data_IF_223131803667
#
_entry.id   IF_223131803667
#
_cell.length_a   1.000
_cell.length_b   1.000
_cell.length_c   1.000
_cell.angle_alpha   90.00
_cell.angle_beta   90.00
_cell.angle_gamma   90.00
#
_symmetry.space_group_name_H-M   'P 1'
#
loop_
_entity.id
_entity.type
_entity.pdbx_description
1 polymer ?
#
# COMPACT_ATOMS: atom_id res chain seq x y z
N UNK A 1 -36.56 -44.48 17.19
CA UNK A 1 -37.91 -43.49 17.85
C UNK A 1 -37.17 -43.69 19.49
N UNK A 2 -37.28 -42.33 20.24
CA UNK A 2 -36.55 -41.85 21.57
C UNK A 2 -35.28 -41.74 21.67
N UNK A 3 -34.34 -40.54 21.79
CA UNK A 3 -34.93 -39.09 22.29
C UNK A 3 -34.51 -39.17 23.43
N UNK A 4 -33.02 -38.42 23.89
CA UNK A 4 -33.10 -37.43 24.85
C UNK A 4 -31.60 -36.18 24.94
N UNK A 5 -31.96 -35.33 24.85
CA UNK A 5 -30.70 -34.22 25.07
C UNK A 5 -30.63 -33.48 26.16
N UNK A 6 -30.09 -33.03 26.92
CA UNK A 6 -29.69 -32.21 27.99
C UNK A 6 -28.67 -32.43 28.67
N UNK A 7 -27.49 -31.43 27.97
CA UNK A 7 -26.97 -30.03 28.91
C UNK A 7 -26.64 -30.15 30.48
N UNK A 8 -24.95 -29.66 30.85
CA UNK A 8 -24.77 -29.19 32.37
C UNK A 8 -23.71 -28.29 31.80
N UNK A 9 -24.20 -27.17 32.54
CA UNK A 9 -23.76 -26.05 32.47
C UNK A 9 -22.38 -26.64 33.89
N UNK A 10 -21.12 -25.27 33.37
CA UNK A 10 -20.28 -25.55 34.58
C UNK A 10 -19.34 -23.81 33.62
N UNK A 11 -20.06 -22.87 34.32
CA UNK A 11 -19.06 -21.97 34.65
C UNK A 11 -18.18 -22.01 35.37
N UNK A 12 -17.10 -21.20 34.97
CA UNK A 12 -15.84 -20.37 36.05
C UNK A 12 -15.27 -19.13 35.45
N UNK A 13 -15.83 -18.74 35.49
CA UNK A 13 -15.32 -16.79 34.88
C UNK A 13 -14.08 -16.62 36.06
N UNK A 14 -13.64 -15.72 35.55
CA UNK A 14 -12.78 -14.84 36.74
C UNK A 14 -10.96 -14.99 36.71
N UNK A 15 -9.83 -14.14 36.92
CA UNK A 15 -10.10 -12.91 36.73
C UNK A 15 -8.65 -12.30 35.60
N UNK A 16 -8.81 -11.48 35.18
CA UNK A 16 -7.69 -10.60 34.66
C UNK A 16 -6.69 -9.73 35.37
N UNK A 17 -5.30 -10.01 34.85
CA UNK A 17 -4.59 -8.86 35.55
C UNK A 17 -3.71 -8.38 34.45
N UNK A 18 -4.19 -6.80 34.70
CA UNK A 18 -3.55 -6.01 33.53
C UNK A 18 -2.13 -5.17 34.08
N UNK A 19 -1.06 -5.02 33.13
CA UNK A 19 -0.11 -3.94 33.65
C UNK A 19 0.44 -3.57 32.11
N UNK A 20 0.57 -2.21 32.16
CA UNK A 20 0.93 -1.82 30.92
C UNK A 20 2.60 -1.20 30.72
N UNK A 21 2.66 -0.65 29.47
CA UNK A 21 4.30 -0.73 29.06
C UNK A 21 3.92 1.02 29.61
N UNK A 22 4.90 1.62 30.95
CA UNK A 22 5.24 2.44 30.61
C UNK A 22 6.88 3.17 30.02
N UNK A 23 6.09 3.98 28.99
CA UNK A 23 7.46 5.17 28.37
C UNK A 23 8.16 5.99 28.84
N UNK A 24 9.37 6.01 28.43
CA UNK A 24 10.60 7.04 29.54
C UNK A 24 10.74 7.64 27.98
N UNK A 25 10.73 9.03 28.40
CA UNK A 25 11.04 9.88 27.88
C UNK A 25 11.87 10.83 28.83
N UNK A 26 13.31 10.99 28.23
CA UNK A 26 13.89 12.16 29.48
C UNK A 26 15.20 12.41 28.61
N UNK A 27 15.31 13.95 27.63
CA UNK A 27 15.45 14.45 28.01
C UNK A 27 16.49 14.82 28.85
N UNK A 28 17.85 15.22 28.00
CA UNK A 28 19.44 15.75 28.82
C UNK A 28 20.19 16.10 27.66
N UNK A 29 20.58 17.49 27.11
CA UNK A 29 20.52 18.63 28.07
C UNK A 29 21.61 19.72 26.89
N UNK A 30 21.58 20.85 27.14
CA UNK A 30 21.93 22.18 26.89
C UNK A 30 23.49 22.11 26.42
N UNK A 31 23.40 23.06 25.21
CA UNK A 31 24.33 24.01 24.82
C UNK A 31 26.01 23.69 24.57
N UNK A 32 26.81 24.61 24.08
CA UNK A 32 26.31 25.92 23.62
C UNK A 32 26.48 26.27 22.13
N UNK A 33 26.11 27.76 21.93
CA UNK A 33 26.44 28.50 20.56
C UNK A 33 27.55 28.67 20.68
N UNK A 34 28.43 29.17 19.47
CA UNK A 34 28.59 30.18 18.95
C UNK A 34 28.71 30.60 17.67
N UNK A 35 28.38 32.05 17.13
CA UNK A 35 28.71 33.47 16.87
C UNK A 35 28.02 33.58 15.15
N UNK A 36 27.38 34.13 14.97
CA UNK A 36 26.87 34.84 13.55
C UNK A 36 28.26 35.10 13.04
N UNK A 37 28.71 35.26 12.07
CA UNK A 37 29.52 36.66 10.98
C UNK A 37 28.84 36.22 9.93
N UNK A 38 28.28 37.25 9.63
CA UNK A 38 27.78 37.74 8.37
C UNK A 38 28.79 38.19 7.43
N UNK A 39 29.21 37.31 6.83
CA UNK A 39 30.07 37.97 5.53
C UNK A 39 29.26 37.75 4.02
N UNK A 40 28.39 38.42 3.70
CA UNK A 40 27.83 38.39 2.03
C UNK A 40 29.01 38.75 1.47
N UNK A 41 29.64 38.10 0.84
CA UNK A 41 30.51 38.00 -0.15
C UNK A 41 29.64 37.91 -1.78
N UNK A 42 29.10 38.55 -2.26
CA UNK A 42 28.49 38.13 -3.47
C UNK A 42 29.73 38.55 -4.84
N UNK A 43 29.96 36.63 -4.84
CA UNK A 43 31.03 37.20 -6.13
C UNK A 43 30.56 35.96 -6.70
N UNK A 44 29.63 36.75 -8.18
CA UNK A 44 28.92 36.66 -9.16
C UNK A 44 29.30 35.28 -10.07
N UNK A 45 30.16 34.27 -9.35
CA UNK A 45 31.01 32.89 -10.47
C UNK A 45 29.73 32.94 -11.68
N UNK A 46 29.78 33.52 -13.05
CA UNK A 46 29.29 33.13 -14.71
C UNK A 46 28.89 31.33 -14.10
N UNK A 47 27.58 31.19 -13.82
CA UNK A 47 27.21 29.85 -13.94
C UNK A 47 26.98 29.83 -15.12
N UNK A 48 27.81 28.95 -16.07
CA UNK A 48 27.69 28.63 -17.17
C UNK A 48 26.47 27.24 -17.27
N UNK A 49 25.37 27.77 -18.12
CA UNK A 49 24.15 26.68 -17.93
C UNK A 49 24.45 25.54 -18.23
N UNK A 50 25.75 24.16 -18.00
CA UNK A 50 25.41 23.15 -18.31
C UNK A 50 24.03 22.29 -19.00
N UNK A 51 23.06 23.20 -20.06
CA UNK A 51 21.74 22.17 -19.93
C UNK A 51 22.24 20.67 -19.89
N UNK A 52 21.54 20.79 -19.07
CA UNK A 52 21.32 19.10 -18.31
C UNK A 52 20.53 18.53 -19.67
N UNK A 53 21.55 17.55 -20.18
CA UNK A 53 20.88 16.74 -21.34
C UNK A 53 20.03 15.61 -20.55
N UNK A 54 18.59 15.89 -20.52
CA UNK A 54 17.88 14.30 -19.63
C UNK A 54 18.31 13.50 -20.42
N UNK A 55 19.34 12.61 -20.11
CA UNK A 55 19.84 10.93 -20.08
C UNK A 55 18.06 10.19 -20.53
N UNK A 56 17.88 10.20 -21.54
CA UNK A 56 16.73 8.88 -21.44
C UNK A 56 17.51 7.93 -20.60
N UNK A 57 16.39 7.69 -19.52
CA UNK A 57 16.83 6.64 -18.49
C UNK A 57 17.09 5.55 -19.47
N UNK A 58 17.94 4.78 -19.86
CA UNK A 58 18.52 3.78 -20.92
C UNK A 58 17.47 2.48 -19.98
N UNK A 59 16.61 1.81 -20.52
CA UNK A 59 16.40 0.73 -19.89
C UNK A 59 17.35 -0.62 -19.44
N UNK A 60 17.14 -1.18 -18.90
CA UNK A 60 18.09 -2.38 -18.16
C UNK A 60 18.61 -3.09 -19.50
N UNK A 61 19.86 -2.93 -19.35
CA UNK A 61 20.68 -3.94 -20.59
C UNK A 61 19.74 -5.04 -20.24
N UNK A 62 19.23 -5.42 -22.09
CA UNK A 62 18.86 -6.98 -22.53
C UNK A 62 17.86 -7.52 -21.39
N UNK A 63 16.44 -7.66 -22.05
CA UNK A 63 15.41 -8.57 -21.75
C UNK A 63 15.32 -8.83 -20.25
N UNK A 64 15.94 -8.02 -19.04
CA UNK A 64 15.43 -8.63 -18.27
C UNK A 64 14.07 -8.14 -17.25
N UNK A 65 13.43 -9.10 -16.46
CA UNK A 65 12.29 -8.44 -15.75
C UNK A 65 13.20 -7.83 -14.24
N UNK A 66 12.82 -6.95 -13.83
CA UNK A 66 13.44 -6.52 -12.34
C UNK A 66 11.52 -6.74 -12.03
N UNK A 67 11.32 -7.68 -11.53
CA UNK A 67 9.96 -7.91 -10.92
C UNK A 67 10.59 -9.00 -9.61
N UNK A 68 9.42 -9.39 -8.63
CA UNK A 68 9.59 -10.05 -7.46
C UNK A 68 8.83 -11.66 -8.14
N UNK A 69 7.52 -11.38 -8.98
CA UNK A 69 7.01 -12.13 -9.57
C UNK A 69 6.80 -11.70 -10.94
N UNK A 70 6.50 -12.32 -11.89
CA UNK A 70 5.89 -11.76 -13.32
C UNK A 70 5.23 -13.33 -13.91
N UNK A 71 4.34 -12.52 -14.96
CA UNK A 71 4.18 -14.07 -15.99
C UNK A 71 3.42 -12.91 -17.10
N UNK A 72 3.82 -13.74 -18.63
CA UNK A 72 3.24 -13.40 -19.59
C UNK A 72 2.82 -14.33 -20.48
N UNK A 73 1.34 -14.13 -20.85
CA UNK A 73 0.81 -14.93 -21.59
C UNK A 73 0.35 -14.50 -22.74
N UNK A 74 -0.03 -15.03 -23.91
CA UNK A 74 -0.99 -14.96 -25.17
C UNK A 74 -2.01 -15.18 -25.04
N UNK A 75 -2.97 -14.07 -24.86
CA UNK A 75 -4.73 -14.23 -24.50
C UNK A 75 -5.64 -15.18 -25.58
N UNK A 76 -4.97 -15.49 -26.91
CA UNK A 76 -5.58 -15.99 -27.66
C UNK A 76 -5.46 -17.49 -27.68
N UNK A 77 -4.17 -18.08 -27.42
CA UNK A 77 -3.75 -19.00 -27.13
C UNK A 77 -3.36 -19.58 -25.81
N UNK A 78 -3.29 -19.12 -24.84
CA UNK A 78 -3.16 -19.37 -23.71
C UNK A 78 -1.46 -19.57 -23.09
N UNK A 79 -0.94 -19.73 -24.32
CA UNK A 79 0.85 -20.21 -24.08
C UNK A 79 0.99 -19.07 -23.16
N UNK A 80 2.46 -19.69 -22.01
CA UNK A 80 2.88 -18.74 -21.26
C UNK A 80 4.49 -18.55 -21.97
N UNK A 81 4.17 -17.34 -22.36
CA UNK A 81 5.53 -17.00 -23.14
C UNK A 81 6.92 -16.74 -22.18
N UNK A 82 6.72 -16.26 -21.26
CA UNK A 82 7.51 -15.46 -19.58
C UNK A 82 7.02 -16.17 -18.60
N UNK A 83 7.68 -16.77 -17.51
CA UNK A 83 7.22 -16.66 -15.96
C UNK A 83 8.67 -16.26 -15.28
N UNK A 84 8.48 -15.55 -14.00
CA UNK A 84 8.76 -15.77 -13.39
C UNK A 84 8.80 -15.66 -11.68
N UNK A 85 8.79 -16.68 -10.64
CA UNK A 85 7.78 -17.08 -9.77
C UNK A 85 6.47 -16.51 -9.89
N UNK A 86 5.68 -17.18 -10.88
CA UNK A 86 4.37 -17.25 -11.03
C UNK A 86 3.51 -18.28 -10.60
N UNK A 87 3.56 -19.12 -9.61
CA UNK A 87 3.21 -19.66 -8.63
C UNK A 87 3.29 -19.51 -7.16
N UNK A 88 4.34 -18.41 -6.88
CA UNK A 88 4.37 -18.04 -5.29
C UNK A 88 3.16 -16.92 -5.10
N UNK A 89 2.63 -17.46 -4.23
CA UNK A 89 2.11 -16.64 -2.89
C UNK A 89 2.27 -15.35 -2.58
N UNK A 90 1.57 -14.26 -3.26
CA UNK A 90 2.34 -12.75 -2.62
C UNK A 90 1.05 -12.17 -2.81
N UNK A 91 1.27 -10.61 -1.83
CA UNK A 91 0.19 -9.70 -1.94
C UNK A 91 -0.40 -9.23 -3.44
N UNK A 92 -1.67 -9.53 -3.67
CA UNK A 92 -2.41 -8.70 -4.71
C UNK A 92 -2.81 -7.45 -5.06
N UNK A 93 -2.12 -6.96 -3.55
CA UNK A 93 -2.86 -5.65 -3.34
C UNK A 93 -4.15 -4.89 -4.15
N UNK A 94 -3.68 -3.75 -4.71
CA UNK A 94 -4.94 -3.60 -5.85
C UNK A 94 -5.51 -4.19 -7.15
N UNK A 95 -4.73 -5.25 -7.37
CA UNK A 95 -5.35 -6.08 -8.07
C UNK A 95 -6.71 -7.15 -7.58
N UNK A 96 -6.83 -7.19 -6.37
CA UNK A 96 -8.08 -7.89 -6.00
C UNK A 96 -9.22 -7.30 -6.65
N UNK A 97 -9.27 -5.69 -7.33
CA UNK A 97 -10.06 -4.76 -7.63
C UNK A 97 -10.60 -6.01 -9.14
N UNK A 98 -10.15 -6.41 -9.49
CA UNK A 98 -9.91 -7.25 -10.95
C UNK A 98 -11.29 -8.38 -10.54
N UNK A 99 -11.16 -9.03 -9.33
CA UNK A 99 -12.00 -10.20 -9.35
C UNK A 99 -13.39 -9.32 -8.49
N UNK A 100 -13.25 -8.18 -7.74
CA UNK A 100 -14.71 -7.27 -7.38
C UNK A 100 -15.15 -6.73 -8.72
N UNK A 101 -14.47 -6.46 -9.85
CA UNK A 101 -15.12 -6.11 -10.81
C UNK A 101 -16.16 -7.50 -11.71
N UNK A 102 -15.02 -8.47 -11.59
CA UNK A 102 -15.47 -9.90 -12.67
C UNK A 102 -17.00 -10.05 -12.07
N UNK A 103 -16.97 -10.40 -10.46
CA UNK A 103 -17.93 -10.63 -9.56
C UNK A 103 -19.14 -9.80 -9.40
N UNK A 104 -19.25 -8.25 -9.45
CA UNK A 104 -19.90 -7.38 -9.99
C UNK A 104 -20.50 -7.63 -10.86
N UNK A 105 -19.97 -7.59 -12.00
CA UNK A 105 -20.51 -7.41 -13.61
C UNK A 105 -20.98 -8.99 -13.75
N UNK A 106 -20.77 -9.38 -12.88
CA UNK A 106 -21.74 -11.05 -13.68
C UNK A 106 -23.13 -11.00 -13.10
N UNK A 107 -23.09 -10.33 -11.83
CA UNK A 107 -24.24 -9.96 -11.40
C UNK A 107 -25.72 -8.68 -12.13
N UNK A 108 -24.69 -8.48 -13.53
CA UNK A 108 -26.03 -7.76 -14.63
C UNK A 108 -26.58 -6.72 -14.20
N UNK A 109 -25.67 -5.58 -12.91
CA UNK A 109 -26.20 -4.41 -12.57
C UNK A 109 -26.62 -3.49 -13.65
N UNK A 110 -27.74 -2.52 -12.84
CA UNK A 110 -28.03 -1.37 -13.51
C UNK A 110 -26.83 -0.38 -13.56
N UNK A 111 -26.40 0.21 -14.67
CA UNK A 111 -24.81 0.37 -14.42
C UNK A 111 -24.69 2.63 -15.02
N UNK A 112 -26.62 2.10 -15.43
CA UNK A 112 -27.39 3.68 -15.43
C UNK A 112 -28.05 4.09 -14.26
N UNK A 113 -28.22 3.45 -13.09
CA UNK A 113 -28.67 3.81 -11.92
C UNK A 113 -27.94 4.39 -11.42
N UNK A 114 -28.22 5.59 -10.26
CA UNK A 114 -27.92 6.47 -9.30
C UNK A 114 -27.43 5.87 -8.41
N UNK A 115 -26.55 5.99 -7.94
CA UNK A 115 -25.72 5.50 -6.63
C UNK A 115 -25.75 6.56 -5.86
N UNK A 116 -25.94 6.88 -4.48
CA UNK A 116 -25.64 7.85 -3.04
C UNK A 116 -24.44 7.49 -2.76
N UNK A 117 -23.23 8.31 -2.95
CA UNK A 117 -21.92 7.58 -1.72
C UNK A 117 -22.37 8.61 -0.77
N UNK A 118 -21.92 7.63 0.55
CA UNK A 118 -22.11 8.28 1.52
C UNK A 118 -20.72 8.47 2.76
N UNK A 119 -20.88 9.11 3.80
CA UNK A 119 -19.79 10.24 4.63
C UNK A 119 -18.82 8.24 4.99
N UNK A 120 -19.40 7.31 5.06
CA UNK A 120 -19.26 5.91 5.89
C UNK A 120 -18.08 5.40 4.65
N UNK A 121 -18.70 5.27 3.48
CA UNK A 121 -17.82 5.12 2.45
C UNK A 121 -16.68 6.00 1.86
N UNK A 122 -16.78 6.98 2.57
CA UNK A 122 -15.59 8.37 2.09
C UNK A 122 -14.67 7.58 3.52
N UNK A 123 -14.45 7.37 4.09
CA UNK A 123 -13.94 6.79 5.43
C UNK A 123 -12.84 5.57 4.93
N UNK A 124 -11.34 5.98 4.76
CA UNK A 124 -10.01 5.29 4.18
C UNK A 124 -10.65 5.35 3.10
N UNK A 125 -11.10 5.86 1.95
CA UNK A 125 -10.98 6.71 0.80
C UNK A 125 -9.49 6.97 0.08
N UNK A 126 -8.38 6.42 -0.38
CA UNK A 126 -7.06 6.89 -0.65
C UNK A 126 -6.97 8.22 -1.75
N UNK A 127 -8.02 8.19 -3.17
CA UNK A 127 -7.98 9.04 -3.87
C UNK A 127 -8.98 9.75 -3.88
N UNK A 128 -9.97 9.52 -3.13
CA UNK A 128 -11.24 10.40 -3.81
C UNK A 128 -11.17 12.26 -3.84
N UNK A 129 -12.13 12.45 -4.63
CA UNK A 129 -12.30 13.96 -4.46
C UNK A 129 -13.92 14.25 -3.87
N UNK A 130 -14.70 13.74 -4.09
CA UNK A 130 -15.63 13.54 -3.19
C UNK A 130 -16.36 14.09 -1.86
N UNK A 131 -16.53 15.21 -1.48
CA UNK A 131 -16.68 15.71 -0.47
C UNK A 131 -18.29 16.00 0.34
#
# INVERSE_FOLDING_TARGET
MSCARRRLWGTLFLVATVTAPTMRVEAETTNPAPTVSTTVQHHSAAKTGRRAVRRHRRGPPGGVVYARNAILVDPFTGEVLYEKNSGAAAPIASLTKLMTDLVFLEQKPDLSRNVEVTRAELDGAGRTKLR
#
